data_IF_845852668487
#
_entry.id   IF_845852668487
#
_cell.length_a   1.000
_cell.length_b   1.000
_cell.length_c   1.000
_cell.angle_alpha   90.00
_cell.angle_beta   90.00
_cell.angle_gamma   90.00
#
_symmetry.space_group_name_H-M   'P 1'
#
loop_
_entity.id
_entity.type
_entity.pdbx_description
1 polymer ?
#
# COMPACT_ATOMS: atom_id res chain seq x y z
N UNK A 1 -41.10 52.44 13.71
CA UNK A 1 -40.19 50.97 14.32
C UNK A 1 -40.20 50.35 13.01
N UNK A 2 -39.36 49.36 12.51
CA UNK A 2 -38.24 49.63 11.75
C UNK A 2 -38.85 48.08 10.26
N UNK A 3 -38.74 48.93 9.53
CA UNK A 3 -38.24 48.14 7.87
C UNK A 3 -38.63 46.61 7.70
N UNK A 4 -39.72 46.27 6.53
CA UNK A 4 -39.41 45.35 5.39
C UNK A 4 -38.16 45.46 4.37
N UNK A 5 -38.48 44.28 3.61
CA UNK A 5 -38.00 44.25 2.16
C UNK A 5 -36.30 43.95 1.95
N UNK A 6 -35.96 42.66 1.67
CA UNK A 6 -34.75 42.25 0.82
C UNK A 6 -34.48 42.39 -0.17
N UNK A 7 -33.83 42.91 -0.57
CA UNK A 7 -33.55 42.87 -2.22
C UNK A 7 -32.53 41.68 -2.72
N UNK A 8 -32.67 40.90 -4.13
CA UNK A 8 -31.95 39.53 -4.19
C UNK A 8 -30.53 39.82 -5.23
N UNK A 9 -29.74 38.19 -5.30
CA UNK A 9 -28.66 38.59 -5.53
C UNK A 9 -28.51 38.72 -7.46
N UNK A 10 -27.60 40.47 -7.02
CA UNK A 10 -27.22 40.82 -8.54
C UNK A 10 -26.59 42.25 -8.18
N UNK A 11 -25.48 42.02 -7.43
CA UNK A 11 -24.43 43.11 -7.63
C UNK A 11 -23.35 42.79 -7.19
N UNK A 12 -22.56 41.77 -7.84
CA UNK A 12 -21.21 42.01 -7.96
C UNK A 12 -20.93 42.04 -9.41
N UNK A 13 -21.23 41.62 -10.07
CA UNK A 13 -21.21 42.20 -11.66
C UNK A 13 -21.24 43.77 -11.87
N UNK A 14 -22.20 44.30 -11.01
CA UNK A 14 -22.78 45.96 -10.80
C UNK A 14 -21.29 46.60 -10.47
N UNK A 15 -20.29 45.85 -9.36
CA UNK A 15 -19.18 46.71 -8.87
C UNK A 15 -18.28 45.95 -9.64
N UNK A 16 -17.75 45.30 -10.77
CA UNK A 16 -16.73 45.36 -11.74
C UNK A 16 -16.76 46.84 -12.46
N UNK A 17 -18.24 47.29 -13.10
CA UNK A 17 -18.05 48.43 -14.16
C UNK A 17 -18.00 49.36 -13.26
N UNK A 18 -17.16 49.91 -12.17
CA UNK A 18 -16.26 51.05 -11.82
C UNK A 18 -15.51 50.78 -11.63
N UNK A 19 -14.74 50.47 -12.59
CA UNK A 19 -13.05 50.93 -13.15
C UNK A 19 -12.75 51.83 -13.37
N UNK A 20 -12.21 52.82 -12.27
CA UNK A 20 -11.21 54.28 -12.70
C UNK A 20 -10.89 55.24 -11.47
N UNK A 21 -9.70 54.69 -10.45
CA UNK A 21 -9.09 55.33 -9.48
C UNK A 21 -8.24 54.18 -9.06
N UNK A 22 -7.18 55.00 -9.57
CA UNK A 22 -6.03 54.20 -8.96
C UNK A 22 -5.69 54.09 -6.77
N UNK A 23 -5.93 52.68 -6.79
CA UNK A 23 -6.49 51.92 -5.44
C UNK A 23 -5.13 52.24 -4.56
N UNK A 24 -5.34 53.11 -3.66
CA UNK A 24 -4.65 53.25 -2.28
C UNK A 24 -4.55 52.05 -1.79
N UNK A 25 -3.40 52.74 -1.00
CA UNK A 25 -2.86 51.31 -0.03
C UNK A 25 -3.64 50.78 0.41
N UNK A 26 -4.33 50.95 1.28
CA UNK A 26 -5.65 50.51 2.21
C UNK A 26 -6.32 49.61 1.52
N UNK A 27 -7.36 49.55 0.12
CA UNK A 27 -7.61 49.05 -1.01
C UNK A 27 -6.73 47.73 -1.59
N UNK A 28 -5.65 47.55 -1.58
CA UNK A 28 -4.93 46.81 -1.90
C UNK A 28 -4.66 45.58 -0.47
N UNK A 29 -4.41 46.34 0.59
CA UNK A 29 -4.81 45.97 2.21
C UNK A 29 -6.60 44.74 2.20
N UNK A 30 -7.52 45.78 1.79
CA UNK A 30 -8.49 44.74 1.79
C UNK A 30 -9.22 43.88 0.63
N UNK A 31 -7.52 43.60 -0.21
CA UNK A 31 -8.51 42.69 -1.54
C UNK A 31 -7.26 41.23 -0.82
N UNK A 32 -6.53 41.72 0.17
CA UNK A 32 -5.70 40.50 0.74
C UNK A 32 -6.63 40.01 1.76
N UNK A 33 -6.97 40.82 2.67
CA UNK A 33 -7.96 40.13 3.74
C UNK A 33 -9.48 39.47 3.15
N UNK A 34 -9.89 40.22 2.24
CA UNK A 34 -11.01 39.00 1.56
C UNK A 34 -10.07 37.87 0.50
N UNK A 35 -9.30 37.69 0.16
CA UNK A 35 -8.64 36.72 -0.33
C UNK A 35 -9.00 35.52 0.71
N UNK A 36 -7.81 36.20 1.77
CA UNK A 36 -7.94 35.03 3.02
C UNK A 36 -9.38 34.65 3.81
N UNK A 37 -10.13 35.51 3.55
CA UNK A 37 -11.48 34.95 4.41
C UNK A 37 -12.05 34.01 3.01
N UNK A 38 -12.34 34.28 1.96
CA UNK A 38 -12.90 33.44 1.22
C UNK A 38 -12.28 32.31 0.74
N UNK A 39 -10.94 32.31 0.73
CA UNK A 39 -9.44 31.12 1.00
C UNK A 39 -9.93 30.37 2.24
N UNK A 40 -10.56 31.03 3.47
CA UNK A 40 -10.56 29.85 4.35
C UNK A 40 -12.08 29.41 4.88
N UNK A 41 -12.86 30.12 4.13
CA UNK A 41 -14.50 29.45 3.84
C UNK A 41 -14.29 28.63 3.35
N UNK A 42 -13.86 28.24 1.82
CA UNK A 42 -13.61 27.17 0.90
C UNK A 42 -12.96 25.99 1.77
N UNK A 43 -11.82 26.31 2.28
CA UNK A 43 -11.24 25.07 3.29
C UNK A 43 -11.81 24.37 3.82
N UNK A 44 -12.89 25.63 5.08
CA UNK A 44 -14.11 24.80 6.07
C UNK A 44 -15.24 24.56 5.32
N UNK A 45 -15.44 24.50 4.42
CA UNK A 45 -16.82 23.86 3.44
C UNK A 45 -16.21 22.21 3.27
N UNK A 46 -14.97 21.86 3.02
CA UNK A 46 -14.48 20.88 2.27
C UNK A 46 -14.03 20.08 3.02
N UNK A 47 -13.55 20.01 4.58
CA UNK A 47 -12.28 19.38 4.98
C UNK A 47 -13.23 18.14 5.96
N UNK A 48 -11.89 17.52 5.02
CA UNK A 48 -12.04 15.78 5.49
C UNK A 48 -10.89 15.49 6.17
N UNK A 49 -10.53 15.19 7.15
CA UNK A 49 -9.61 15.08 8.37
C UNK A 49 -8.24 14.92 7.90
N UNK A 50 -7.56 15.49 7.57
CA UNK A 50 -6.00 15.57 7.13
C UNK A 50 -5.29 16.39 6.09
N UNK A 51 -6.36 16.71 4.98
CA UNK A 51 -5.33 17.58 4.34
C UNK A 51 -6.00 18.92 4.31
N UNK A 52 -5.12 20.12 3.71
CA UNK A 52 -5.49 21.24 3.55
C UNK A 52 -5.82 21.82 2.11
N UNK A 53 -6.95 22.33 1.73
CA UNK A 53 -7.38 22.34 0.65
C UNK A 53 -7.07 23.84 -0.07
N UNK A 54 -6.90 24.73 0.95
CA UNK A 54 -6.43 26.21 0.56
C UNK A 54 -4.92 26.34 0.24
N UNK A 55 -4.89 27.46 -0.88
CA UNK A 55 -3.43 27.45 -0.96
C UNK A 55 -2.80 28.02 0.30
N UNK A 56 -1.68 26.89 0.38
CA UNK A 56 -0.96 26.66 1.56
C UNK A 56 -0.67 28.20 2.16
N UNK A 57 -0.11 29.59 0.84
CA UNK A 57 0.85 30.58 1.27
C UNK A 57 -0.32 31.49 1.78
N UNK A 58 -1.18 31.20 0.98
CA UNK A 58 -2.37 32.61 1.56
C UNK A 58 -3.04 32.23 3.12
N UNK A 59 -3.58 30.37 3.63
CA UNK A 59 -3.93 30.44 4.80
C UNK A 59 -2.80 30.02 5.86
N UNK A 60 -1.43 30.10 5.59
CA UNK A 60 -0.46 29.86 6.47
C UNK A 60 -1.07 31.25 8.00
N UNK A 61 -0.66 30.27 9.06
CA UNK A 61 -0.09 31.20 10.00
C UNK A 61 0.95 32.09 9.87
N UNK A 62 1.07 33.12 11.18
CA UNK A 62 2.07 34.25 11.57
C UNK A 62 2.53 33.54 12.67
N UNK A 63 3.99 33.63 13.13
CA UNK A 63 4.90 33.48 14.21
C UNK A 63 3.34 34.22 15.54
N UNK A 64 3.24 35.49 15.38
CA UNK A 64 2.40 35.81 16.36
C UNK A 64 1.25 35.39 16.50
N UNK A 65 0.29 34.87 14.80
CA UNK A 65 -1.38 34.38 15.30
C UNK A 65 -0.57 32.93 16.14
N UNK A 66 0.50 32.24 15.57
CA UNK A 66 0.38 31.25 16.46
C UNK A 66 0.88 31.29 18.05
N UNK A 67 1.35 32.41 18.14
CA UNK A 67 1.65 32.92 19.63
C UNK A 67 0.05 33.23 20.55
N UNK A 68 -0.31 33.75 19.95
CA UNK A 68 -1.64 34.38 20.35
C UNK A 68 -2.71 33.44 20.26
N UNK A 69 -2.71 32.03 19.59
CA UNK A 69 -3.59 30.97 19.46
C UNK A 69 -3.33 30.03 20.98
N UNK A 70 -2.16 30.08 20.75
CA UNK A 70 -1.47 29.05 22.10
C UNK A 70 -1.90 30.07 23.13
N UNK A 71 -1.96 31.29 22.94
CA UNK A 71 -2.71 32.42 24.19
C UNK A 71 -2.89 32.30 25.28
N UNK A 72 -1.81 32.65 26.45
CA UNK A 72 -1.80 32.62 28.05
C UNK A 72 -2.63 31.63 28.60
N UNK A 73 -2.47 29.97 28.07
CA UNK A 73 -3.64 28.91 29.09
C UNK A 73 -2.00 27.73 28.52
N UNK A 74 -1.68 28.19 27.76
CA UNK A 74 0.02 27.37 27.97
C UNK A 74 0.75 28.03 29.55
N UNK A 75 1.35 27.23 30.13
CA UNK A 75 2.11 28.41 31.68
C UNK A 75 3.65 27.95 30.63
N UNK A 76 4.22 29.02 31.25
CA UNK A 76 5.85 29.14 30.60
C UNK A 76 5.88 28.06 30.93
N UNK A 77 5.89 27.28 31.73
CA UNK A 77 6.41 25.90 32.09
C UNK A 77 6.26 25.39 30.62
N UNK A 78 5.34 25.20 30.06
CA UNK A 78 5.05 23.93 28.96
C UNK A 78 5.59 24.52 27.79
N UNK A 79 6.01 25.44 27.57
CA UNK A 79 6.76 26.18 26.17
C UNK A 79 8.39 25.55 26.59
N UNK A 80 8.82 25.94 28.10
CA UNK A 80 9.81 25.30 28.54
C UNK A 80 10.31 23.82 28.11
N UNK A 81 9.02 23.24 28.26
CA UNK A 81 9.10 21.87 28.11
C UNK A 81 9.18 21.53 26.47
N UNK A 82 8.39 22.41 25.82
CA UNK A 82 8.86 22.09 24.99
C UNK A 82 10.34 22.25 24.11
N UNK A 83 11.23 23.23 24.35
CA UNK A 83 12.33 23.65 24.29
C UNK A 83 13.25 22.26 24.86
N UNK A 84 13.04 22.08 26.02
CA UNK A 84 13.80 20.88 26.81
C UNK A 84 13.77 19.48 26.50
N UNK A 85 12.41 19.36 25.37
CA UNK A 85 12.05 17.99 24.56
C UNK A 85 13.11 18.14 23.40
N UNK A 86 12.87 19.35 22.38
CA UNK A 86 14.20 19.71 20.95
C UNK A 86 15.63 19.00 21.49
N UNK A 87 15.73 19.35 23.02
CA UNK A 87 17.04 19.82 23.35
C UNK A 87 17.30 18.10 23.69
N UNK A 88 16.36 17.07 24.03
CA UNK A 88 16.46 15.79 24.44
C UNK A 88 15.74 14.46 23.80
N UNK A 89 15.99 14.92 22.29
CA UNK A 89 15.51 14.34 21.27
C UNK A 89 16.25 12.57 21.78
N UNK A 90 15.23 11.75 21.63
CA UNK A 90 15.72 10.00 21.88
C UNK A 90 16.15 9.88 23.43
N UNK A 91 16.16 10.41 24.11
CA UNK A 91 15.96 9.88 25.65
C UNK A 91 14.90 9.13 26.32
N UNK A 92 14.66 8.39 26.99
CA UNK A 92 13.25 8.22 27.82
C UNK A 92 12.47 8.70 28.83
N UNK A 93 11.35 9.06 28.44
CA UNK A 93 10.71 10.47 28.84
C UNK A 93 9.90 9.87 30.25
N UNK A 94 9.44 10.42 31.55
CA UNK A 94 8.93 10.18 32.74
C UNK A 94 7.61 10.39 32.42
N UNK A 95 6.67 9.33 31.90
CA UNK A 95 5.27 9.65 32.37
C UNK A 95 4.37 10.57 32.68
N UNK A 96 4.86 10.22 34.07
CA UNK A 96 3.82 11.22 35.58
C UNK A 96 4.40 12.91 35.03
N UNK A 97 5.13 12.85 34.12
CA UNK A 97 4.93 14.71 33.81
C UNK A 97 4.06 14.98 33.04
N UNK A 98 3.32 14.19 32.56
CA UNK A 98 2.25 14.61 31.53
C UNK A 98 3.10 15.14 29.90
N UNK A 99 3.48 15.12 29.69
CA UNK A 99 4.46 15.62 28.90
C UNK A 99 4.04 15.34 27.48
N UNK A 100 3.36 14.43 27.05
CA UNK A 100 2.74 13.63 25.64
C UNK A 100 0.96 14.44 25.90
N UNK A 101 0.95 14.75 26.72
CA UNK A 101 -0.79 15.65 27.28
C UNK A 101 -0.56 17.22 26.96
N UNK A 102 0.65 16.91 27.31
CA UNK A 102 0.93 18.85 27.23
C UNK A 102 1.30 18.93 25.61
N UNK A 103 2.11 18.36 24.96
CA UNK A 103 2.53 18.51 23.48
C UNK A 103 1.34 17.92 22.36
N UNK A 104 0.33 17.82 23.18
CA UNK A 104 -1.40 17.50 22.55
C UNK A 104 -1.77 18.11 22.75
N UNK A 105 -2.03 19.11 23.92
CA UNK A 105 -2.24 20.71 24.16
C UNK A 105 -1.52 21.89 23.36
N UNK A 106 -0.48 21.56 23.39
CA UNK A 106 -0.08 22.40 22.53
C UNK A 106 -0.06 22.48 21.14
N UNK A 107 -0.16 21.48 20.55
CA UNK A 107 -0.40 20.76 19.38
C UNK A 107 -1.76 21.82 18.56
N UNK A 108 -2.89 20.75 19.69
CA UNK A 108 -4.24 20.71 19.30
C UNK A 108 -4.83 22.96 19.68
N UNK A 109 -4.42 23.64 20.26
CA UNK A 109 -4.47 25.13 20.30
C UNK A 109 -3.32 25.68 19.84
N UNK A 110 -2.79 25.22 18.70
CA UNK A 110 -1.79 25.74 17.56
C UNK A 110 -3.12 26.13 16.26
N UNK A 111 -3.03 27.07 15.36
CA UNK A 111 -3.92 27.00 14.15
C UNK A 111 -4.06 26.40 13.28
N UNK A 112 -4.72 25.43 12.57
CA UNK A 112 -4.91 25.02 11.22
C UNK A 112 -3.81 24.74 10.22
N UNK A 113 -3.23 25.94 10.44
CA UNK A 113 -2.46 26.04 8.90
C UNK A 113 -1.26 26.59 9.53
N UNK A 114 -0.82 26.16 10.95
CA UNK A 114 0.48 26.61 11.59
C UNK A 114 1.80 25.48 11.29
N UNK A 115 2.51 26.11 10.56
CA UNK A 115 3.84 25.22 10.37
C UNK A 115 4.39 24.31 11.01
N UNK A 116 4.62 25.01 12.86
CA UNK A 116 4.58 24.44 13.86
C UNK A 116 3.71 23.51 13.97
N UNK A 117 2.31 23.45 13.98
CA UNK A 117 1.29 22.07 14.23
C UNK A 117 1.50 21.31 13.43
N UNK A 118 2.05 21.33 12.28
CA UNK A 118 2.43 20.69 10.93
C UNK A 118 3.37 19.18 11.38
N UNK A 119 4.36 20.23 11.85
CA UNK A 119 5.46 19.63 12.33
C UNK A 119 5.73 18.77 13.86
N UNK A 120 4.55 19.56 14.59
CA UNK A 120 4.44 18.39 15.58
C UNK A 120 3.59 17.77 15.65
N UNK A 121 2.16 17.31 14.50
CA UNK A 121 1.34 16.52 14.44
C UNK A 121 2.05 14.94 13.18
N UNK A 122 3.32 15.61 13.23
CA UNK A 122 4.09 14.36 12.23
C UNK A 122 4.91 13.92 12.63
N UNK A 123 4.66 13.93 14.26
CA UNK A 123 5.84 13.29 14.77
C UNK A 123 5.74 11.77 15.07
N UNK A 124 5.03 10.94 14.43
CA UNK A 124 5.27 9.39 13.91
C UNK A 124 6.33 9.03 12.89
N UNK A 125 7.57 9.30 13.72
CA UNK A 125 9.04 9.79 12.71
C UNK A 125 8.80 8.65 11.38
N UNK A 126 10.11 8.83 10.79
CA UNK A 126 10.56 8.79 9.11
C UNK A 126 9.35 6.80 8.72
N UNK A 127 9.86 5.94 9.87
CA UNK A 127 9.41 4.59 10.10
C UNK A 127 7.81 4.45 9.73
N UNK A 128 6.91 5.77 9.91
CA UNK A 128 5.66 4.98 10.16
C UNK A 128 4.97 6.20 8.69
N UNK A 129 6.16 6.58 7.82
CA UNK A 129 5.68 7.56 6.42
C UNK A 129 5.45 6.86 5.24
N UNK A 130 5.85 5.80 5.54
CA UNK A 130 5.13 4.55 4.06
C UNK A 130 5.60 3.31 4.85
N UNK A 131 5.13 2.51 3.77
CA UNK A 131 4.67 1.07 4.32
C UNK A 131 6.73 0.59 4.09
N UNK A 132 6.74 0.31 5.31
CA UNK A 132 8.11 -0.86 5.25
C UNK A 132 8.35 -1.95 4.11
N UNK A 133 9.73 -2.73 3.81
CA UNK A 133 9.25 -3.41 2.65
C UNK A 133 9.04 -4.62 3.00
N UNK A 134 9.40 -4.99 4.81
CA UNK A 134 9.00 -6.43 4.98
C UNK A 134 7.64 -6.30 5.75
N UNK A 135 6.83 -5.32 5.43
CA UNK A 135 5.32 -5.22 6.45
C UNK A 135 5.82 -4.53 7.97
N UNK A 136 6.60 -4.56 8.40
CA UNK A 136 6.80 -3.98 9.90
C UNK A 136 6.29 -2.91 10.21
N UNK A 137 6.56 -2.40 11.03
CA UNK A 137 5.84 -0.88 11.98
C UNK A 137 4.71 -0.63 11.21
N UNK A 138 3.67 -1.48 10.65
CA UNK A 138 2.64 -1.32 10.20
C UNK A 138 1.45 -1.01 11.42
N UNK A 139 1.63 -1.97 12.49
CA UNK A 139 1.37 -1.58 14.03
C UNK A 139 2.46 -1.17 14.75
N UNK A 140 2.06 0.35 15.25
CA UNK A 140 2.91 1.25 15.91
C UNK A 140 3.30 0.76 17.33
N UNK A 141 2.25 0.06 17.67
CA UNK A 141 2.81 -1.01 19.23
C UNK A 141 2.94 -2.28 18.69
N UNK A 142 2.73 -3.15 18.05
CA UNK A 142 3.80 -4.02 18.00
C UNK A 142 4.08 -4.07 16.42
N UNK A 143 5.42 -3.42 16.41
CA UNK A 143 5.84 -3.22 15.13
C UNK A 143 5.86 -4.64 14.32
N UNK A 144 6.26 -5.60 14.72
CA UNK A 144 6.16 -7.22 14.17
C UNK A 144 5.18 -7.89 13.90
N UNK A 145 4.19 -6.99 14.26
CA UNK A 145 2.81 -8.00 13.67
C UNK A 145 2.33 -7.56 11.80
N UNK A 146 2.51 -8.66 11.63
CA UNK A 146 2.18 -9.18 9.90
C UNK A 146 3.69 -9.26 9.12
N UNK A 147 5.01 -8.48 10.27
CA UNK A 147 5.78 -8.41 8.90
C UNK A 147 6.29 -9.99 8.46
N UNK A 148 6.78 -10.26 7.08
CA UNK A 148 7.70 -10.76 6.64
C UNK A 148 8.70 -11.85 7.49
N UNK A 149 8.78 -13.08 6.90
CA UNK A 149 9.46 -13.88 7.80
C UNK A 149 9.33 -14.19 9.67
N UNK A 150 7.40 -13.77 9.83
CA UNK A 150 7.06 -14.53 11.16
C UNK A 150 6.27 -15.65 10.94
N UNK A 151 5.69 -16.24 12.02
CA UNK A 151 5.22 -17.75 12.01
C UNK A 151 3.62 -17.59 11.97
N UNK A 152 2.83 -18.31 10.89
CA UNK A 152 1.30 -17.78 10.53
C UNK A 152 0.81 -18.11 11.83
N UNK A 153 -0.69 -17.06 12.23
CA UNK A 153 -1.31 -17.00 13.00
C UNK A 153 -2.31 -18.34 12.78
N UNK A 154 -3.08 -18.73 14.13
CA UNK A 154 -4.29 -19.51 13.58
C UNK A 154 -5.63 -18.92 14.71
N UNK A 155 -6.41 -19.04 13.69
CA UNK A 155 -7.95 -19.13 13.58
C UNK A 155 -8.54 -19.76 14.17
N UNK A 156 -8.15 -21.08 14.53
CA UNK A 156 -9.20 -22.19 15.45
C UNK A 156 -7.96 -23.08 16.43
N UNK A 157 -9.14 -23.39 16.84
CA UNK A 157 -8.25 -24.75 17.82
C UNK A 157 -8.02 -25.63 17.28
N UNK A 158 -6.98 -26.60 17.74
CA UNK A 158 -7.17 -28.54 17.12
C UNK A 158 -8.03 -29.27 17.79
N UNK A 159 -8.75 -29.22 17.46
CA UNK A 159 -9.95 -30.16 17.87
C UNK A 159 -9.78 -31.33 17.70
N UNK A 160 -9.23 -32.09 16.79
CA UNK A 160 -8.74 -33.86 16.30
C UNK A 160 -7.23 -33.81 16.20
N UNK A 161 -7.43 -35.07 16.93
CA UNK A 161 -5.88 -36.02 16.38
C UNK A 161 -5.90 -36.63 15.05
N UNK A 162 -4.86 -36.07 14.68
CA UNK A 162 -5.12 -36.75 13.19
C UNK A 162 -4.38 -38.21 13.21
N UNK A 163 -5.16 -39.20 12.52
CA UNK A 163 -5.17 -40.48 12.17
C UNK A 163 -3.66 -40.72 12.05
N UNK A 164 -3.31 -41.82 13.01
CA UNK A 164 -1.73 -42.56 13.33
C UNK A 164 -1.21 -43.20 11.64
N UNK A 165 -2.21 -42.94 10.84
CA UNK A 165 -2.04 -43.76 9.18
C UNK A 165 -2.47 -42.62 8.19
N UNK A 166 -2.18 -41.63 7.68
CA UNK A 166 -2.98 -40.96 7.10
C UNK A 166 -3.00 -41.33 5.31
N UNK A 167 -4.30 -41.23 5.13
CA UNK A 167 -4.25 -41.75 3.62
C UNK A 167 -3.29 -41.57 3.10
N UNK A 168 -3.05 -41.96 1.56
CA UNK A 168 -1.57 -41.75 0.39
C UNK A 168 -2.55 -39.98 -0.03
N UNK A 169 -1.74 -38.61 -0.04
CA UNK A 169 -2.40 -37.62 -0.83
C UNK A 169 -2.57 -38.12 -2.47
N UNK A 170 -1.55 -38.51 -2.82
CA UNK A 170 -1.80 -38.81 -4.43
C UNK A 170 -3.13 -39.64 -4.33
N UNK A 171 -3.47 -40.13 -3.83
CA UNK A 171 -4.57 -41.24 -3.80
C UNK A 171 -5.55 -40.37 -3.86
N UNK A 172 -5.67 -39.46 -2.65
CA UNK A 172 -6.72 -38.62 -2.70
C UNK A 172 -7.02 -38.03 -3.57
N UNK A 173 -6.28 -37.38 -4.43
CA UNK A 173 -5.90 -36.68 -5.56
C UNK A 173 -6.72 -37.44 -6.63
N UNK A 174 -6.03 -38.49 -6.76
CA UNK A 174 -6.76 -39.12 -7.96
C UNK A 174 -8.16 -39.73 -8.01
N UNK A 175 -8.59 -39.98 -6.46
CA UNK A 175 -10.22 -40.45 -6.59
C UNK A 175 -11.01 -39.25 -6.65
N UNK A 176 -10.69 -38.13 -5.80
CA UNK A 176 -11.40 -37.02 -4.88
C UNK A 176 -11.79 -35.34 -5.92
N UNK A 177 -10.47 -34.99 -6.65
CA UNK A 177 -9.74 -34.16 -7.03
C UNK A 177 -9.63 -34.01 -8.50
N UNK A 178 -8.59 -35.14 -9.47
CA UNK A 178 -8.12 -34.96 -10.12
C UNK A 178 -9.81 -34.92 -11.00
N UNK A 179 -9.54 -33.68 -12.35
CA UNK A 179 -10.61 -33.54 -13.03
C UNK A 179 -10.51 -34.42 -14.68
N UNK A 180 -11.36 -35.01 -15.52
CA UNK A 180 -11.20 -35.79 -15.91
C UNK A 180 -11.67 -34.92 -17.17
N UNK A 181 -11.13 -35.28 -18.49
CA UNK A 181 -11.78 -34.81 -19.90
C UNK A 181 -13.14 -34.64 -19.98
N UNK A 182 -13.83 -35.46 -19.24
CA UNK A 182 -15.42 -35.43 -19.73
C UNK A 182 -16.07 -34.87 -18.42
N UNK A 183 -15.33 -34.39 -17.38
CA UNK A 183 -16.11 -33.50 -15.63
C UNK A 183 -15.81 -32.38 -15.76
N UNK A 184 -15.00 -31.78 -17.08
CA UNK A 184 -15.28 -29.93 -16.75
C UNK A 184 -16.04 -29.25 -16.74
N UNK A 185 -16.29 -28.20 -15.82
CA UNK A 185 -18.13 -27.32 -15.71
C UNK A 185 -17.28 -26.37 -15.39
N UNK A 186 -18.16 -25.30 -16.96
CA UNK A 186 -18.20 -24.16 -16.92
C UNK A 186 -18.36 -23.24 -15.69
N UNK A 187 -18.31 -22.14 -15.16
CA UNK A 187 -18.80 -21.40 -13.87
C UNK A 187 -19.97 -21.11 -14.24
N UNK A 188 -21.30 -21.28 -13.64
CA UNK A 188 -22.42 -21.04 -14.34
C UNK A 188 -22.67 -19.59 -14.46
N UNK A 189 -22.02 -18.58 -13.65
CA UNK A 189 -22.35 -17.11 -13.73
C UNK A 189 -21.20 -16.51 -14.78
N UNK A 190 -20.66 -17.18 -15.64
CA UNK A 190 -19.86 -16.86 -16.80
C UNK A 190 -18.37 -15.75 -16.61
N UNK A 191 -17.73 -16.31 -15.28
CA UNK A 191 -16.54 -15.45 -14.65
C UNK A 191 -15.66 -16.17 -15.49
N UNK A 192 -14.77 -15.00 -15.49
CA UNK A 192 -13.54 -14.92 -16.31
C UNK A 192 -12.47 -15.30 -15.62
N UNK A 193 -11.36 -15.93 -16.26
CA UNK A 193 -10.22 -16.59 -16.08
C UNK A 193 -9.64 -15.41 -15.13
N UNK A 194 -9.60 -14.07 -15.35
CA UNK A 194 -9.09 -13.17 -15.37
C UNK A 194 -9.36 -13.01 -13.57
N UNK A 195 -10.57 -13.27 -13.11
CA UNK A 195 -10.68 -12.92 -11.58
C UNK A 195 -9.71 -13.91 -10.89
N UNK A 196 -9.28 -14.66 -11.47
CA UNK A 196 -8.66 -15.88 -10.56
C UNK A 196 -6.63 -15.78 -11.14
N UNK A 197 -6.78 -14.80 -12.24
CA UNK A 197 -5.32 -14.31 -12.33
C UNK A 197 -5.42 -13.19 -11.46
N UNK A 198 -6.26 -12.69 -10.87
CA UNK A 198 -5.47 -11.42 -9.66
C UNK A 198 -6.20 -12.46 -8.53
N UNK A 199 -6.34 -13.11 -8.00
CA UNK A 199 -6.74 -14.06 -6.99
C UNK A 199 -4.85 -14.90 -6.71
N UNK A 200 -4.77 -15.31 -8.10
CA UNK A 200 -3.07 -15.35 -7.47
C UNK A 200 -2.17 -14.45 -7.47
N UNK A 201 -2.74 -13.17 -7.70
CA UNK A 201 -1.73 -12.17 -7.35
C UNK A 201 -1.77 -11.80 -5.54
N UNK A 202 -3.03 -11.60 -5.11
CA UNK A 202 -3.21 -11.39 -3.81
C UNK A 202 -2.94 -13.14 -2.92
N UNK A 203 -2.66 -14.16 -3.39
CA UNK A 203 -2.35 -15.14 -3.25
C UNK A 203 -0.78 -15.19 -2.87
N UNK A 204 -0.22 -14.72 -3.56
CA UNK A 204 1.36 -14.39 -3.72
C UNK A 204 1.83 -13.35 -3.13
N UNK A 205 0.88 -12.60 -2.45
CA UNK A 205 0.82 -11.39 -1.84
C UNK A 205 0.97 -11.38 -0.36
N UNK A 206 0.19 -12.48 -0.16
CA UNK A 206 -0.22 -12.41 1.66
C UNK A 206 0.00 -13.76 2.18
N UNK A 207 0.69 -14.89 0.76
CA UNK A 207 1.30 -16.22 1.27
C UNK A 207 2.65 -16.43 0.58
N UNK A 208 3.45 -16.86 1.58
CA UNK A 208 4.64 -17.60 1.04
C UNK A 208 5.35 -18.42 2.39
N UNK A 209 4.70 -20.15 2.20
CA UNK A 209 5.22 -20.68 3.41
C UNK A 209 6.82 -20.58 3.03
N UNK A 210 7.88 -20.34 3.75
CA UNK A 210 8.78 -20.60 4.22
C UNK A 210 9.57 -22.36 3.90
N UNK A 211 10.51 -22.56 3.03
CA UNK A 211 10.84 -23.97 2.51
C UNK A 211 11.38 -25.17 3.43
N UNK A 212 11.84 -24.18 4.49
CA UNK A 212 12.58 -25.07 5.69
C UNK A 212 11.76 -25.38 6.84
N UNK A 213 10.77 -24.13 6.89
CA UNK A 213 9.92 -24.49 8.05
C UNK A 213 8.69 -23.45 7.56
N UNK A 214 8.04 -24.43 6.81
CA UNK A 214 6.36 -24.06 6.89
C UNK A 214 5.30 -23.56 7.79
N UNK A 215 5.82 -23.42 9.31
CA UNK A 215 4.99 -22.49 9.66
C UNK A 215 5.31 -21.07 9.82
N UNK A 216 6.51 -20.38 9.16
CA UNK A 216 6.84 -19.34 8.79
C UNK A 216 6.25 -18.76 7.55
N UNK A 217 6.31 -17.43 6.92
CA UNK A 217 5.69 -16.98 5.88
C UNK A 217 6.79 -15.91 5.80
N UNK A 218 7.63 -16.20 4.28
CA UNK A 218 8.51 -15.20 4.28
C UNK A 218 8.06 -13.89 3.36
N UNK A 219 6.46 -13.69 3.49
CA UNK A 219 5.78 -12.11 3.12
C UNK A 219 5.19 -11.48 3.99
N UNK A 220 4.90 -10.38 3.39
CA UNK A 220 3.99 -9.49 4.79
C UNK A 220 2.87 -10.34 5.03
N UNK A 221 1.79 -10.48 5.96
CA UNK A 221 0.41 -10.37 6.08
C UNK A 221 -0.42 -9.26 5.80
N UNK A 222 -0.01 -8.37 5.25
CA UNK A 222 -0.47 -7.24 4.06
C UNK A 222 -0.73 -7.22 3.04
N UNK A 223 -1.85 -6.36 2.21
CA UNK A 223 -1.94 -6.12 0.54
C UNK A 223 -1.11 -5.07 0.39
N UNK A 224 0.15 -5.39 0.28
CA UNK A 224 1.19 -4.59 -0.43
C UNK A 224 1.64 -4.69 -1.69
N UNK A 225 1.42 -5.52 -2.21
CA UNK A 225 2.16 -5.51 -3.79
C UNK A 225 3.23 -6.22 -3.67
N UNK A 226 3.73 -7.05 -2.84
CA UNK A 226 4.77 -7.84 -2.59
C UNK A 226 5.01 -8.70 -3.86
N UNK A 227 4.34 -9.19 -4.67
CA UNK A 227 4.18 -9.77 -6.17
C UNK A 227 5.41 -8.89 -7.01
N UNK A 228 4.75 -7.32 -6.84
CA UNK A 228 5.70 -6.60 -7.90
C UNK A 228 6.31 -6.01 -6.84
N UNK A 229 6.56 -5.62 -5.74
CA UNK A 229 7.87 -5.13 -5.09
C UNK A 229 8.65 -6.53 -4.21
N UNK A 230 8.70 -6.85 -4.15
CA UNK A 230 8.91 -8.15 -3.09
C UNK A 230 9.07 -7.77 -1.34
N UNK A 231 8.96 -8.16 -0.30
CA UNK A 231 8.84 -8.96 0.86
C UNK A 231 10.31 -8.43 2.18
N UNK A 232 11.37 -7.42 0.79
CA UNK A 232 12.81 -7.13 1.88
C UNK A 232 13.08 -6.26 1.10
N UNK A 233 13.73 -5.13 2.11
CA UNK A 233 14.38 -4.14 0.99
C UNK A 233 15.61 -4.70 -0.09
N UNK A 234 16.34 -5.83 -0.08
CA UNK A 234 16.83 -6.40 -0.85
C UNK A 234 15.94 -6.43 -2.02
N UNK A 235 14.91 -7.13 -2.15
CA UNK A 235 14.04 -7.38 -3.08
C UNK A 235 13.51 -6.29 -3.90
N UNK A 236 13.32 -5.01 -2.85
CA UNK A 236 13.01 -3.81 -3.80
C UNK A 236 13.98 -3.25 -4.10
N UNK A 237 15.31 -3.31 -3.64
CA UNK A 237 16.12 -2.67 -5.00
C UNK A 237 16.86 -3.66 -6.46
N UNK A 238 16.63 -5.08 -6.11
CA UNK A 238 16.41 -5.54 -7.50
C UNK A 238 15.52 -5.39 -8.61
N UNK A 239 14.25 -4.52 -8.14
CA UNK A 239 13.60 -4.39 -8.72
C UNK A 239 13.10 -2.95 -9.45
N UNK A 240 14.01 -2.11 -8.94
CA UNK A 240 14.33 -0.64 -9.27
C UNK A 240 15.64 -0.33 -9.89
N UNK A 241 15.21 1.12 -10.95
CA UNK A 241 16.42 1.59 -11.74
C UNK A 241 17.25 2.55 -10.91
N UNK A 242 16.83 2.81 -9.12
CA UNK A 242 17.34 3.50 -8.35
C UNK A 242 17.65 4.99 -8.66
N UNK A 243 16.74 5.52 -9.94
CA UNK A 243 16.68 6.65 -10.44
C UNK A 243 14.86 7.18 -10.44
N UNK A 244 14.88 8.33 -10.28
CA UNK A 244 13.45 8.77 -10.16
C UNK A 244 12.13 8.13 -9.88
N UNK A 245 12.48 7.56 -8.23
CA UNK A 245 11.66 6.13 -7.71
C UNK A 245 11.18 5.50 -8.77
N UNK A 246 11.73 5.15 -10.49
CA UNK A 246 10.80 4.24 -11.11
C UNK A 246 11.41 2.63 -10.97
N UNK A 247 10.71 1.85 -10.93
CA UNK A 247 10.85 0.44 -11.45
C UNK A 247 11.71 -0.24 -12.76
N UNK A 248 12.07 -1.21 -12.98
CA UNK A 248 12.69 -1.86 -14.12
C UNK A 248 12.27 -1.92 -15.06
N UNK A 249 11.22 -1.91 -16.06
CA UNK A 249 10.50 -1.99 -17.40
C UNK A 249 10.17 -2.96 -17.25
N UNK A 250 9.13 -3.61 -17.34
CA UNK A 250 8.01 -4.88 -17.25
C UNK A 250 8.79 -6.05 -16.44
N UNK A 251 9.19 -5.31 -15.43
CA UNK A 251 9.65 -6.27 -14.26
C UNK A 251 8.95 -6.40 -12.90
N UNK A 252 8.86 -7.56 -12.57
CA UNK A 252 8.28 -7.74 -11.07
C UNK A 252 9.09 -8.87 -10.41
N UNK A 253 9.04 -9.03 -8.88
CA UNK A 253 9.60 -9.62 -7.99
C UNK A 253 9.31 -11.56 -7.79
N UNK A 254 8.19 -11.65 -7.99
CA UNK A 254 8.01 -12.86 -7.51
C UNK A 254 8.01 -14.15 -9.04
N UNK A 255 8.93 -14.48 -8.86
CA UNK A 255 9.10 -15.60 -9.64
C UNK A 255 8.54 -17.06 -9.80
N UNK A 256 7.55 -17.46 -9.10
CA UNK A 256 6.56 -18.18 -8.49
C UNK A 256 5.73 -17.85 -9.55
N UNK A 257 5.31 -16.73 -10.42
CA UNK A 257 4.22 -16.48 -11.40
C UNK A 257 4.89 -17.22 -12.63
N UNK A 258 6.17 -17.28 -12.70
CA UNK A 258 6.76 -17.20 -14.43
C UNK A 258 6.02 -18.74 -14.48
N UNK A 259 5.65 -19.70 -13.36
CA UNK A 259 5.37 -21.11 -13.93
C UNK A 259 3.82 -21.02 -14.08
N UNK A 260 3.30 -19.80 -13.98
CA UNK A 260 1.56 -19.48 -14.20
C UNK A 260 0.79 -19.31 -15.13
N UNK A 261 0.04 -19.54 -15.55
CA UNK A 261 -0.92 -18.91 -16.84
C UNK A 261 -0.56 -17.32 -16.92
N UNK A 262 -0.46 -17.13 -18.05
CA UNK A 262 0.75 -15.45 -18.45
C UNK A 262 -0.15 -14.89 -18.00
N UNK A 263 -1.62 -14.34 -18.14
CA UNK A 263 -2.59 -13.52 -17.73
C UNK A 263 -1.98 -13.17 -16.54
N UNK A 264 -1.57 -13.87 -15.59
CA UNK A 264 -1.10 -13.36 -14.17
C UNK A 264 0.32 -12.37 -14.18
N UNK A 265 1.20 -12.33 -14.73
CA UNK A 265 2.05 -11.91 -15.25
C UNK A 265 1.97 -10.66 -15.98
N UNK A 266 1.33 -11.07 -16.95
CA UNK A 266 0.73 -9.69 -17.77
C UNK A 266 0.02 -8.59 -16.72
N UNK A 267 -0.71 -8.88 -15.97
CA UNK A 267 -1.18 -8.18 -14.70
C UNK A 267 0.14 -7.31 -13.99
N UNK A 268 0.74 -8.09 -13.49
CA UNK A 268 2.13 -7.36 -12.92
C UNK A 268 2.78 -7.23 -13.77
N UNK A 269 3.15 -6.90 -14.86
CA UNK A 269 3.62 -5.39 -16.11
C UNK A 269 3.05 -4.63 -15.83
N UNK A 270 1.52 -4.70 -16.65
CA UNK A 270 0.30 -3.31 -16.03
C UNK A 270 0.60 -2.41 -14.71
N UNK A 271 0.50 -2.80 -13.59
CA UNK A 271 1.05 -2.44 -12.27
C UNK A 271 2.47 -1.88 -12.32
N UNK A 272 3.40 -2.55 -12.82
CA UNK A 272 5.05 -2.09 -13.26
C UNK A 272 4.88 -0.82 -13.90
N UNK A 273 4.30 -0.83 -15.00
CA UNK A 273 4.28 0.41 -16.24
C UNK A 273 3.32 1.52 -15.27
N UNK A 274 2.18 1.48 -14.86
CA UNK A 274 1.57 1.86 -14.22
C UNK A 274 2.55 2.44 -12.77
N UNK A 275 3.13 2.14 -12.29
CA UNK A 275 4.14 2.46 -10.97
C UNK A 275 5.02 3.49 -11.70
N UNK A 276 5.56 3.26 -13.06
CA UNK A 276 6.55 4.29 -13.74
C UNK A 276 5.75 5.50 -14.05
N UNK A 277 4.60 5.71 -14.81
CA UNK A 277 3.73 6.32 -14.42
C UNK A 277 3.42 7.73 -14.03
N UNK A 278 2.71 6.65 -12.83
CA UNK A 278 2.42 7.33 -11.19
C UNK A 278 3.82 8.30 -10.87
N UNK A 279 5.06 7.45 -11.16
CA UNK A 279 6.04 8.73 -10.42
C UNK A 279 6.81 9.60 -10.73
N UNK A 280 6.42 9.32 -12.57
CA UNK A 280 7.09 10.41 -13.59
C UNK A 280 5.82 11.91 -13.49
N UNK A 281 4.76 11.18 -13.21
CA UNK A 281 3.55 12.27 -13.28
C UNK A 281 4.02 12.94 -11.74
N UNK A 282 4.75 12.13 -10.65
CA UNK A 282 4.34 12.79 -9.54
C UNK A 282 5.65 13.96 -9.29
N UNK A 283 6.82 13.68 -9.71
CA UNK A 283 7.72 14.39 -10.16
C UNK A 283 7.24 15.64 -11.66
N UNK A 284 7.12 15.25 -12.21
CA UNK A 284 6.59 16.14 -12.98
C UNK A 284 5.74 17.75 -12.50
N UNK A 285 4.50 16.72 -11.85
CA UNK A 285 3.44 18.19 -11.33
C UNK A 285 4.56 18.90 -10.04
N UNK A 286 5.31 17.65 -8.81
CA UNK A 286 5.85 17.91 -7.89
C UNK A 286 4.96 18.87 -7.08
N UNK A 287 3.90 18.68 -6.44
CA UNK A 287 2.52 19.43 -5.58
C UNK A 287 3.33 20.16 -4.74
N UNK A 288 3.75 21.16 -4.30
CA UNK A 288 4.37 21.49 -3.01
C UNK A 288 5.58 21.61 -3.00
N UNK A 289 6.37 21.23 -4.11
CA UNK A 289 7.75 21.27 -3.99
C UNK A 289 8.42 19.87 -3.33
N UNK A 290 7.56 19.00 -3.27
CA UNK A 290 7.72 17.90 -2.19
C UNK A 290 9.31 17.52 -2.61
N UNK A 291 9.12 17.34 -4.68
CA UNK A 291 10.58 16.19 -5.10
C UNK A 291 11.42 17.23 -5.71
N UNK A 292 11.79 18.02 -5.03
CA UNK A 292 12.53 19.56 -5.65
C UNK A 292 13.96 18.62 -4.86
N UNK A 293 15.07 18.89 -5.88
CA UNK A 293 16.44 18.86 -5.07
C UNK A 293 17.30 20.26 -4.30
N UNK A 294 17.25 19.95 -2.92
CA UNK A 294 18.02 21.05 -2.35
C UNK A 294 18.59 21.80 -3.43
N UNK A 295 19.89 22.62 -2.85
CA UNK A 295 20.61 23.51 -3.63
C UNK A 295 21.71 22.88 -2.48
N UNK A 296 22.77 22.15 -3.62
CA UNK A 296 24.03 21.33 -3.09
C UNK A 296 25.15 21.89 -3.29
N UNK A 297 26.55 22.17 -2.71
CA UNK A 297 27.47 22.37 -2.86
C UNK A 297 28.64 21.49 -3.20
N UNK A 298 28.31 20.36 -3.02
CA UNK A 298 29.39 19.30 -3.08
C UNK A 298 28.95 17.98 -3.78
N UNK A 299 28.99 17.04 -4.71
CA UNK A 299 28.80 15.85 -5.00
C UNK A 299 27.99 15.08 -4.11
N UNK A 300 28.88 14.85 -3.24
CA UNK A 300 28.60 14.02 -2.24
C UNK A 300 26.94 14.11 -1.72
N UNK A 301 26.61 15.83 -1.51
CA UNK A 301 25.24 16.38 -1.12
C UNK A 301 24.34 15.92 -2.10
N UNK A 302 24.74 16.10 -3.44
CA UNK A 302 24.32 16.05 -4.62
C UNK A 302 23.44 14.68 -4.93
N UNK A 303 24.26 13.76 -4.39
CA UNK A 303 24.24 12.27 -4.63
C UNK A 303 23.08 11.77 -3.30
N UNK A 304 23.47 12.43 -2.39
CA UNK A 304 22.42 12.06 -1.28
C UNK A 304 21.08 12.80 -1.36
N UNK A 305 20.95 13.82 -2.08
CA UNK A 305 19.80 14.34 -2.65
C UNK A 305 19.19 13.54 -3.71
N UNK A 306 20.17 13.26 -4.41
CA UNK A 306 19.06 12.22 -5.67
C UNK A 306 18.30 11.23 -4.92
N UNK A 307 19.49 10.55 -4.02
CA UNK A 307 18.92 9.19 -3.37
C UNK A 307 17.38 9.17 -2.76
N UNK A 308 17.63 10.44 -1.80
CA UNK A 308 16.06 10.98 -1.15
C UNK A 308 15.12 11.00 -2.08
N UNK A 309 15.35 11.61 -2.80
CA UNK A 309 14.43 12.00 -4.00
C UNK A 309 13.34 10.90 -4.56
N UNK A 310 14.55 10.08 -4.93
CA UNK A 310 14.08 8.53 -6.05
C UNK A 310 13.18 7.87 -4.68
N UNK A 311 13.93 7.98 -3.49
CA UNK A 311 13.43 7.03 -2.30
C UNK A 311 11.74 7.42 -2.09
N UNK A 312 11.54 9.21 -1.92
CA UNK A 312 10.62 9.77 -1.69
C UNK A 312 9.52 9.57 -2.88
N UNK A 313 9.80 9.43 -4.25
CA UNK A 313 8.80 9.00 -5.21
C UNK A 313 8.63 7.85 -5.50
N UNK A 314 9.74 6.31 -4.90
CA UNK A 314 9.55 5.23 -5.28
C UNK A 314 8.67 4.39 -4.48
N UNK A 315 8.45 5.57 -2.76
CA UNK A 315 7.47 4.98 -1.85
C UNK A 315 6.32 5.43 -2.26
N UNK A 316 6.11 6.78 -2.42
CA UNK A 316 4.52 7.44 -2.54
C UNK A 316 3.95 6.71 -3.87
N UNK A 317 4.87 6.60 -5.14
CA UNK A 317 4.39 5.71 -6.29
C UNK A 317 3.84 4.34 -5.56
N UNK A 318 4.26 3.81 -4.58
CA UNK A 318 4.33 2.45 -4.13
C UNK A 318 2.57 2.27 -3.44
N UNK A 319 2.79 3.45 -2.64
CA UNK A 319 1.72 3.45 -1.77
C UNK A 319 0.17 4.07 -2.57
N UNK A 320 0.41 4.69 -3.85
CA UNK A 320 -0.60 5.24 -5.02
C UNK A 320 -0.84 3.82 -5.62
N UNK A 321 -0.11 3.16 -6.05
CA UNK A 321 -0.44 1.61 -7.01
C UNK A 321 -1.02 0.70 -5.99
N UNK A 322 -0.34 0.84 -4.61
CA UNK A 322 -0.59 -0.21 -3.35
C UNK A 322 -2.40 0.34 -2.79
N UNK A 323 -2.54 1.23 -3.44
CA UNK A 323 -4.34 1.70 -3.09
C UNK A 323 -5.22 1.17 -4.29
N UNK A 324 -4.65 1.59 -5.69
CA UNK A 324 -5.32 1.02 -6.77
C UNK A 324 -5.63 0.01 -6.16
N UNK A 325 -4.73 -1.39 -6.38
CA UNK A 325 -4.45 -2.49 -6.15
C UNK A 325 -5.36 -2.93 -4.97
N UNK A 326 -5.57 -2.61 -3.96
CA UNK A 326 -6.85 -2.56 -2.96
C UNK A 326 -8.05 -2.25 -3.47
N UNK A 327 -8.31 -1.47 -4.15
CA UNK A 327 -9.15 -0.88 -4.46
C UNK A 327 -9.87 -2.06 -5.52
N UNK A 328 -9.29 -2.31 -6.34
CA UNK A 328 -9.31 -3.53 -7.34
C UNK A 328 -9.65 -4.79 -6.07
N UNK A 329 -8.99 -5.01 -5.47
CA UNK A 329 -9.93 -6.64 -4.52
C UNK A 329 -11.19 -6.10 -4.04
N UNK A 330 -11.29 -4.74 -3.02
CA UNK A 330 -12.43 -4.37 -2.48
C UNK A 330 -13.88 -4.28 -3.80
N UNK A 331 -13.69 -3.63 -4.62
CA UNK A 331 -14.76 -3.40 -6.05
C UNK A 331 -14.85 -4.23 -6.74
N UNK A 332 -13.75 -4.90 -7.30
CA UNK A 332 -13.84 -6.20 -8.37
C UNK A 332 -13.73 -7.28 -8.35
N UNK A 333 -12.49 -7.66 -7.18
CA UNK A 333 -12.70 -9.20 -7.07
C UNK A 333 -13.45 -9.40 -6.10
N UNK A 334 -13.48 -8.76 -4.68
CA UNK A 334 -14.75 -9.20 -3.99
C UNK A 334 -15.94 -9.31 -4.56
N UNK A 335 -16.53 -8.95 -5.32
CA UNK A 335 -17.34 -8.41 -6.07
C UNK A 335 -17.95 -9.60 -6.97
N UNK A 336 -17.17 -9.80 -7.73
CA UNK A 336 -16.78 -11.23 -8.95
C UNK A 336 -16.71 -12.58 -8.25
N UNK A 337 -15.69 -12.48 -6.92
CA UNK A 337 -15.87 -13.77 -6.07
C UNK A 337 -17.16 -13.92 -5.31
N UNK A 338 -17.96 -13.22 -4.51
CA UNK A 338 -19.38 -13.02 -4.26
C UNK A 338 -20.48 -13.10 -5.45
N UNK A 339 -20.24 -13.19 -6.99
CA UNK A 339 -21.34 -13.03 -7.77
C UNK A 339 -22.23 -11.94 -7.37
N UNK A 340 -22.00 -11.03 -6.66
CA UNK A 340 -23.16 -9.81 -6.59
C UNK A 340 -22.66 -9.13 -7.74
N UNK A 341 -22.20 -9.22 -9.15
CA UNK A 341 -22.33 -8.16 -10.23
C UNK A 341 -23.27 -8.56 -11.07
N UNK A 342 -23.83 -9.88 -10.84
CA UNK A 342 -25.12 -10.23 -11.04
C UNK A 342 -26.83 -9.72 -10.26
N UNK A 343 -26.08 -9.21 -9.19
CA UNK A 343 -27.30 -8.44 -8.42
C UNK A 343 -27.55 -6.61 -9.01
N UNK A 344 -28.65 -6.33 -8.65
CA UNK A 344 -28.97 -4.59 -8.34
C UNK A 344 -27.91 -4.09 -7.45
N UNK A 345 -27.50 -4.89 -6.39
CA UNK A 345 -26.64 -4.43 -5.14
C UNK A 345 -25.08 -3.82 -5.96
N UNK A 346 -25.11 -1.78 -5.49
CA UNK A 346 -24.50 -1.34 -5.28
C UNK A 346 -23.33 -1.68 -4.05
N UNK A 347 -23.08 -2.56 -3.48
CA UNK A 347 -22.72 -2.98 -2.01
C UNK A 347 -21.42 -3.77 -2.45
N UNK A 348 -20.22 -3.02 -2.06
CA UNK A 348 -19.45 -3.61 -1.46
C UNK A 348 -18.49 -3.38 -0.15
N UNK A 349 -17.53 -4.29 0.15
CA UNK A 349 -16.83 -3.86 1.14
C UNK A 349 -15.90 -2.90 1.04
N UNK A 350 -16.69 -1.66 2.47
CA UNK A 350 -15.32 -0.52 2.66
C UNK A 350 -14.91 -0.55 3.80
N UNK A 351 -13.92 -1.19 3.96
CA UNK A 351 -13.02 -0.83 5.18
C UNK A 351 -12.67 0.14 5.87
N UNK A 352 -13.14 1.24 5.18
CA UNK A 352 -13.08 2.79 5.70
C UNK A 352 -14.36 3.01 6.55
N UNK A 353 -15.15 2.86 6.43
CA UNK A 353 -16.77 2.73 6.89
C UNK A 353 -16.54 2.11 8.24
N UNK A 354 -16.65 3.11 9.28
CA UNK A 354 -17.11 2.56 10.59
C UNK A 354 -18.19 1.67 10.63
N UNK A 355 -18.02 0.26 10.63
CA UNK A 355 -19.07 -1.00 11.38
C UNK A 355 -19.16 -0.51 12.56
N UNK A 356 -20.67 0.29 13.25
CA UNK A 356 -21.37 0.29 14.22
C UNK A 356 -21.50 -1.16 14.94
N UNK A 357 -21.69 -0.75 15.81
CA UNK A 357 -21.79 -2.04 17.12
C UNK A 357 -23.03 -2.96 16.99
N UNK A 358 -23.49 -2.82 15.79
CA UNK A 358 -24.73 -3.82 15.36
C UNK A 358 -24.48 -5.14 15.58
N UNK A 359 -23.35 -5.71 15.51
CA UNK A 359 -23.43 -7.28 15.79
C UNK A 359 -22.18 -7.61 16.61
N UNK A 360 -21.60 -6.79 17.09
CA UNK A 360 -20.78 -6.67 18.28
C UNK A 360 -20.23 -5.27 19.63
N UNK A 361 -20.78 -5.64 20.61
CA UNK A 361 -20.60 -4.61 21.65
C UNK A 361 -19.61 -3.55 21.35
N UNK A 362 -18.46 -3.74 20.93
CA UNK A 362 -17.11 -2.96 20.96
C UNK A 362 -17.08 -2.43 19.12
N UNK A 363 -17.53 -3.07 18.57
CA UNK A 363 -17.50 -3.02 16.80
C UNK A 363 -16.64 -3.77 16.81
N UNK A 364 -16.34 -3.51 15.12
CA UNK A 364 -15.02 -3.85 14.51
C UNK A 364 -13.96 -3.34 14.92
N UNK A 365 -12.34 -3.87 15.44
CA UNK A 365 -11.20 -3.04 15.57
C UNK A 365 -10.77 -2.55 13.88
N UNK A 366 -10.22 -1.10 14.40
CA UNK A 366 -9.59 -0.85 13.10
C UNK A 366 -8.08 -0.20 13.35
N UNK A 367 -6.93 -0.10 12.52
CA UNK A 367 -5.65 0.24 12.92
C UNK A 367 -5.20 -1.10 13.51
N UNK A 368 -5.27 -1.87 13.82
CA UNK A 368 -4.41 -3.11 14.60
C UNK A 368 -3.84 -3.57 14.57
N UNK A 369 -3.49 -3.58 12.74
CA UNK A 369 -2.52 -4.65 11.85
C UNK A 369 -3.06 -6.20 11.70
N UNK A 370 -2.63 -6.71 11.51
CA UNK A 370 -2.95 -8.10 10.62
C UNK A 370 -2.42 -9.25 10.61
N UNK A 371 -2.40 -10.54 10.96
CA UNK A 371 -1.46 -11.76 10.65
C UNK A 371 -2.23 -12.58 10.08
N UNK A 372 -1.74 -13.43 8.94
CA UNK A 372 -2.76 -14.06 8.08
C UNK A 372 -2.48 -15.26 8.83
N UNK A 373 -3.05 -16.57 9.03
CA UNK A 373 -3.50 -17.58 9.48
C UNK A 373 -3.53 -19.02 8.62
N UNK A 374 -2.68 -20.15 8.89
CA UNK A 374 -2.39 -21.28 8.36
C UNK A 374 -3.91 -21.80 7.85
N UNK A 375 -4.86 -21.67 8.55
CA UNK A 375 -6.22 -21.75 8.38
C UNK A 375 -6.24 -21.13 6.83
N UNK A 376 -6.30 -19.56 6.95
CA UNK A 376 -6.60 -18.62 5.69
C UNK A 376 -5.67 -19.11 4.53
N UNK A 377 -4.37 -19.56 4.58
CA UNK A 377 -3.93 -19.96 3.31
C UNK A 377 -4.59 -21.31 2.88
N UNK A 378 -5.08 -22.04 4.10
CA UNK A 378 -5.18 -23.29 3.45
C UNK A 378 -7.14 -23.44 2.61
N UNK A 379 -7.39 -22.10 2.96
CA UNK A 379 -8.94 -21.76 2.14
C UNK A 379 -8.54 -21.48 0.73
N UNK A 380 -7.51 -20.80 0.82
CA UNK A 380 -7.30 -19.88 -0.21
C UNK A 380 -6.94 -20.78 -1.52
N UNK A 381 -7.01 -22.07 -1.33
CA UNK A 381 -6.37 -22.63 -2.54
C UNK A 381 -7.50 -23.28 -3.62
N UNK A 382 -7.35 -22.06 -4.59
CA UNK A 382 -8.72 -22.14 -5.92
C UNK A 382 -7.91 -22.79 -6.92
N UNK A 383 -7.27 -23.86 -6.56
CA UNK A 383 -6.44 -25.16 -8.13
C UNK A 383 -7.79 -25.44 -9.02
N UNK A 384 -8.65 -25.36 -8.52
CA UNK A 384 -10.19 -26.45 -9.30
C UNK A 384 -10.36 -25.18 -10.12
N UNK A 385 -10.12 -24.10 -10.16
CA UNK A 385 -10.53 -23.17 -11.05
C UNK A 385 -10.01 -23.05 -12.46
N UNK A 386 -8.64 -23.33 -12.51
CA UNK A 386 -8.08 -23.44 -13.95
C UNK A 386 -9.12 -23.80 -15.26
N UNK A 387 -8.97 -23.14 -16.00
CA UNK A 387 -10.10 -22.93 -17.04
C UNK A 387 -9.43 -23.86 -18.05
N UNK A 388 -9.95 -24.72 -19.14
CA UNK A 388 -9.21 -25.75 -20.39
C UNK A 388 -8.51 -25.07 -20.75
N UNK A 389 -8.54 -23.40 -21.29
CA UNK A 389 -7.44 -22.51 -22.09
C UNK A 389 -6.33 -22.53 -20.77
N UNK A 390 -6.20 -22.55 -19.86
CA UNK A 390 -5.14 -22.37 -19.00
C UNK A 390 -4.21 -23.78 -18.99
N UNK A 391 -5.08 -24.60 -18.69
CA UNK A 391 -4.93 -26.31 -18.62
C UNK A 391 -4.02 -26.39 -19.65
N UNK A 392 -4.22 -26.19 -20.97
CA UNK A 392 -3.77 -26.19 -22.02
C UNK A 392 -2.81 -25.92 -21.93
N UNK A 393 -2.57 -25.02 -21.96
CA UNK A 393 -0.99 -23.64 -22.17
C UNK A 393 -0.25 -24.29 -20.74
N UNK A 394 -0.69 -24.86 -19.50
CA UNK A 394 0.27 -24.92 -18.57
C UNK A 394 0.89 -26.70 -18.89
N UNK A 395 -0.04 -27.51 -19.73
CA UNK A 395 0.56 -28.71 -20.02
C UNK A 395 1.64 -28.47 -21.33
N UNK A 396 1.14 -27.61 -22.03
CA UNK A 396 2.27 -26.78 -23.29
C UNK A 396 3.95 -26.66 -22.56
N UNK A 397 3.39 -25.47 -21.93
CA UNK A 397 4.57 -25.03 -21.26
C UNK A 397 5.58 -25.90 -20.11
N UNK A 398 4.73 -26.93 -19.22
CA UNK A 398 5.86 -28.10 -18.11
C UNK A 398 6.01 -29.00 -19.73
N UNK A 399 5.66 -29.38 -20.72
CA UNK A 399 6.39 -30.31 -21.52
C UNK A 399 7.40 -29.78 -22.56
N UNK A 400 7.47 -28.19 -22.85
CA UNK A 400 8.55 -27.45 -22.96
C UNK A 400 9.64 -27.74 -22.49
N UNK A 401 9.35 -27.94 -20.70
CA UNK A 401 10.55 -28.01 -19.78
C UNK A 401 11.72 -29.22 -19.91
N UNK A 402 10.98 -30.21 -20.42
CA UNK A 402 11.32 -31.58 -20.87
C UNK A 402 11.30 -31.89 -22.11
N UNK A 403 12.21 -31.21 -22.62
CA UNK A 403 12.25 -31.80 -24.11
C UNK A 403 12.99 -32.92 -24.66
N UNK A 404 13.33 -33.59 -23.47
CA UNK A 404 14.39 -35.23 -24.10
C UNK A 404 13.72 -36.67 -22.99
N UNK A 405 12.00 -36.05 -22.23
CA UNK A 405 11.73 -37.32 -22.23
C UNK A 405 10.28 -37.67 -22.93
N UNK A 406 9.74 -38.77 -23.68
CA UNK A 406 8.78 -38.61 -24.09
C UNK A 406 7.42 -39.30 -22.60
N UNK A 407 8.08 -39.06 -21.35
CA UNK A 407 7.24 -39.58 -20.00
C UNK A 407 6.01 -38.60 -20.34
N UNK A 408 4.95 -39.64 -20.24
CA UNK A 408 3.80 -37.87 -19.40
C UNK A 408 3.99 -37.57 -18.62
N UNK A 409 3.34 -36.53 -18.44
CA UNK A 409 3.66 -35.13 -17.39
C UNK A 409 3.01 -35.80 -15.60
N UNK A 410 2.09 -36.44 -16.00
CA UNK A 410 1.75 -37.55 -14.57
C UNK A 410 2.65 -38.53 -14.11
N UNK A 411 3.57 -38.78 -15.23
CA UNK A 411 4.49 -40.06 -14.91
C UNK A 411 6.11 -39.14 -14.59
N UNK A 412 6.30 -38.23 -14.53
CA UNK A 412 7.37 -36.81 -14.51
C UNK A 412 7.87 -37.10 -12.47
N UNK A 413 9.02 -37.93 -12.76
CA UNK A 413 9.86 -37.73 -11.02
C UNK A 413 10.48 -36.75 -10.96
N UNK A 414 11.33 -36.49 -9.93
CA UNK A 414 12.18 -35.46 -9.36
C UNK A 414 13.30 -35.28 -10.15
N UNK A 415 13.92 -36.86 -10.57
CA UNK A 415 14.88 -37.36 -11.42
C UNK A 415 15.34 -37.10 -12.59
N UNK A 416 14.09 -36.76 -13.02
CA UNK A 416 13.73 -36.47 -14.86
C UNK A 416 14.22 -34.98 -14.96
N UNK A 417 14.64 -34.36 -13.96
CA UNK A 417 14.72 -32.99 -14.25
C UNK A 417 15.83 -32.86 -15.36
N UNK A 418 15.35 -31.41 -16.40
CA UNK A 418 16.69 -31.56 -17.15
C UNK A 418 17.68 -30.99 -16.20
N UNK A 419 18.66 -31.68 -17.20
CA UNK A 419 19.97 -30.96 -16.77
C UNK A 419 20.38 -29.76 -17.00
N UNK A 420 20.94 -28.88 -16.19
CA UNK A 420 20.74 -27.41 -16.73
C UNK A 420 22.10 -27.36 -17.98
N UNK A 421 20.97 -26.89 -19.41
CA UNK A 421 21.33 -26.34 -20.55
C UNK A 421 22.32 -25.55 -20.45
N UNK A 422 23.61 -25.73 -20.64
CA UNK A 422 24.73 -24.77 -21.25
C UNK A 422 24.30 -22.84 -21.44
N UNK A 423 24.42 -22.58 -20.61
CA UNK A 423 24.52 -21.18 -21.25
C UNK A 423 25.19 -20.67 -22.65
N UNK A 424 24.44 -19.86 -23.77
CA UNK A 424 25.27 -19.61 -24.84
C UNK A 424 26.09 -18.36 -24.08
N UNK A 425 27.50 -18.65 -24.16
CA UNK A 425 28.72 -17.72 -23.80
C UNK A 425 28.02 -16.56 -23.14
N UNK A 426 28.86 -16.22 -21.71
CA UNK A 426 29.91 -15.26 -21.11
C UNK A 426 30.79 -15.55 -20.19
N UNK A 427 31.64 -14.42 -20.57
CA UNK A 427 32.92 -15.06 -19.38
C UNK A 427 32.94 -15.33 -18.42
N UNK A 428 34.58 -15.96 -17.33
CA UNK A 428 34.04 -16.94 -16.30
C UNK A 428 34.39 -15.75 -14.89
N UNK A 429 32.87 -16.17 -14.22
CA UNK A 429 32.69 -15.72 -13.24
C UNK A 429 32.35 -16.51 -12.16
N UNK A 430 33.11 -17.43 -11.03
CA UNK A 430 32.72 -18.01 -10.03
C UNK A 430 31.55 -19.01 -10.18
N UNK A 431 32.03 -20.28 -9.58
CA UNK A 431 31.43 -21.43 -9.43
C UNK A 431 30.26 -21.26 -8.22
N UNK A 432 29.64 -20.88 -8.14
CA UNK A 432 28.56 -21.06 -7.15
C UNK A 432 27.36 -22.19 -7.28
N UNK A 433 27.71 -23.37 -6.64
CA UNK A 433 26.54 -24.64 -6.83
C UNK A 433 25.54 -24.01 -6.74
N UNK A 434 24.34 -24.38 -7.56
CA UNK A 434 23.07 -23.96 -7.80
C UNK A 434 22.78 -25.44 -7.93
N UNK A 435 22.60 -26.64 -6.80
CA UNK A 435 22.49 -27.84 -7.25
C UNK A 435 20.79 -28.07 -6.40
N UNK A 436 19.77 -28.20 -6.75
CA UNK A 436 18.58 -28.74 -6.26
C UNK A 436 17.55 -27.75 -5.98
N UNK A 437 16.93 -27.33 -7.39
CA UNK A 437 15.99 -26.20 -7.29
C UNK A 437 14.72 -26.95 -8.27
N UNK A 438 13.98 -27.88 -8.05
CA UNK A 438 13.10 -28.37 -8.05
C UNK A 438 12.23 -29.38 -7.51
N UNK A 439 11.79 -29.55 -6.14
CA UNK A 439 11.21 -30.15 -5.38
C UNK A 439 10.08 -29.57 -5.25
N UNK A 440 8.91 -30.15 -5.37
CA UNK A 440 7.76 -29.93 -4.08
C UNK A 440 6.26 -28.86 -4.84
N UNK A 441 5.56 -29.77 -5.82
CA UNK A 441 3.73 -29.40 -5.17
C UNK A 441 3.90 -30.20 -3.90
#
# INVERSE_FOLDING_TARGET
MASWFKPPSSTLAALESIRDTTPGIFARLSHYFDRRAIAQREDDEKFQAGEPYGDPQVVSTSLAENLRAVGLKAHPKDLQTMIERFRHRGKPVNDRQMEMEKMIAITSSLPRHSTTRKKLTGYLGNNFQYRTADGSYNNPLVPDLGRAGSHYARTVPKIKSIHGVPPDPGLLFDLLMARTDTSFKENPAGISSVLFYHASIIIHDVFRSNRFDSDISDTSSYLDLAPLYGSSREDQLRVRTMECGLLKPDTFHERRLLGQPPGINVILIMYNRFHNYVADILLKINEGNRFSLPPTRTEEERIEALAKQDENLFQTARLIVGGLYINICLHDYLRGLTNTLHSTSDWTLDPRVAVNRHFDAEGVPRGVGNQVSAEFNLLYRFHSTISKRDERWLNEFLRSLFPETDKPLDQLAPNDNPSPSPSPSSSPRRKLSLSHDFQGF
#
